data_IF_725265678013
#
_entry.id   IF_725265678013
#
_cell.length_a   1.000
_cell.length_b   1.000
_cell.length_c   1.000
_cell.angle_alpha   90.00
_cell.angle_beta   90.00
_cell.angle_gamma   90.00
#
_symmetry.space_group_name_H-M   'P 1'
#
loop_
_entity.id
_entity.type
_entity.pdbx_description
1 polymer ?
#
# COMPACT_ATOMS: atom_id res chain seq x y z
N UNK A 1 -14.23 -19.05 12.05
CA UNK A 1 -13.38 -19.31 11.80
C UNK A 1 -12.61 -17.90 11.01
N UNK A 2 -12.62 -16.56 11.32
CA UNK A 2 -12.00 -16.22 9.88
C UNK A 2 -10.98 -15.15 10.43
N UNK A 3 -9.76 -15.82 10.06
CA UNK A 3 -8.33 -15.35 10.23
C UNK A 3 -8.31 -13.76 9.53
N UNK A 4 -8.54 -12.60 10.88
CA UNK A 4 -7.61 -11.81 9.89
C UNK A 4 -6.22 -11.74 10.48
N UNK A 5 -5.83 -11.83 9.28
CA UNK A 5 -4.38 -12.31 9.17
C UNK A 5 -3.86 -10.15 8.57
N UNK A 6 -2.93 -10.89 9.95
CA UNK A 6 -1.85 -9.65 10.26
C UNK A 6 -1.31 -8.97 9.07
N UNK A 7 -1.20 -7.88 8.03
CA UNK A 7 -0.98 -7.39 6.88
C UNK A 7 0.86 -7.94 6.93
N UNK A 8 1.37 -8.23 7.64
CA UNK A 8 2.90 -8.75 7.68
C UNK A 8 2.76 -9.85 7.44
N UNK A 9 1.67 -10.68 6.73
CA UNK A 9 1.62 -12.26 6.35
C UNK A 9 1.56 -12.52 4.99
N UNK A 10 1.67 -11.48 3.74
CA UNK A 10 1.22 -11.72 2.90
C UNK A 10 2.68 -11.34 2.01
N UNK A 11 4.24 -10.60 2.69
CA UNK A 11 5.03 -10.58 1.77
C UNK A 11 6.11 -11.45 1.65
N UNK A 12 6.34 -12.33 1.21
CA UNK A 12 7.43 -13.06 0.97
C UNK A 12 8.05 -12.27 -0.06
N UNK A 13 9.66 -12.42 0.16
CA UNK A 13 10.59 -12.02 -0.10
C UNK A 13 10.83 -12.24 -1.93
N UNK A 14 10.30 -12.98 -2.45
CA UNK A 14 10.30 -13.40 -4.18
C UNK A 14 8.89 -12.70 -4.62
N UNK A 15 9.51 -12.30 -5.96
CA UNK A 15 8.31 -11.80 -6.66
C UNK A 15 7.05 -12.38 -7.03
N UNK A 16 5.94 -12.11 -6.88
CA UNK A 16 4.64 -13.55 -7.25
C UNK A 16 3.99 -12.69 -8.72
N UNK A 17 3.07 -13.32 -9.06
CA UNK A 17 2.57 -12.54 -10.29
C UNK A 17 1.49 -11.70 -10.10
N UNK A 18 1.39 -11.26 -8.54
CA UNK A 18 0.39 -10.24 -8.31
C UNK A 18 1.37 -8.80 -8.21
N UNK A 19 2.89 -9.25 -8.37
CA UNK A 19 3.80 -8.00 -8.46
C UNK A 19 4.24 -7.34 -9.43
N UNK A 20 4.23 -8.15 -10.42
CA UNK A 20 4.68 -8.19 -11.91
C UNK A 20 3.04 -7.93 -12.71
N UNK A 21 2.86 -6.54 -13.62
CA UNK A 21 1.48 -6.16 -14.04
C UNK A 21 2.16 -7.04 -15.42
N UNK A 22 0.99 -8.60 -16.14
CA UNK A 22 1.44 -8.51 -17.14
C UNK A 22 2.02 -10.03 -16.67
N UNK A 23 2.14 -10.53 -15.67
CA UNK A 23 3.35 -11.72 -15.02
C UNK A 23 1.66 -13.11 -15.01
N UNK A 24 0.88 -12.55 -14.92
CA UNK A 24 -0.47 -13.80 -14.51
C UNK A 24 -1.40 -14.23 -16.28
N UNK A 25 -1.17 -15.40 -16.48
CA UNK A 25 -2.41 -15.24 -17.29
C UNK A 25 -3.96 -15.37 -16.86
N UNK A 26 -4.36 -14.96 -15.70
CA UNK A 26 -5.49 -14.63 -15.24
C UNK A 26 -6.43 -15.95 -15.58
N UNK A 27 -6.28 -17.08 -16.22
CA UNK A 27 -7.22 -18.21 -16.36
C UNK A 27 -7.10 -17.98 -18.02
N UNK A 28 -6.61 -16.82 -18.72
CA UNK A 28 -6.61 -16.99 -20.10
C UNK A 28 -5.94 -17.87 -20.71
N UNK A 29 -6.42 -18.80 -22.09
CA UNK A 29 -5.71 -19.87 -22.57
C UNK A 29 -4.49 -19.30 -23.48
N UNK A 30 -3.12 -19.34 -23.30
CA UNK A 30 -2.59 -19.14 -23.95
C UNK A 30 -2.52 -18.63 -25.36
N UNK A 31 -2.62 -19.37 -26.29
CA UNK A 31 -3.25 -19.89 -27.42
C UNK A 31 -3.88 -17.88 -28.24
N UNK A 32 -4.85 -18.01 -27.03
CA UNK A 32 -5.91 -16.33 -27.59
C UNK A 32 -4.67 -15.14 -27.05
N UNK A 33 -3.62 -15.48 -26.27
CA UNK A 33 -2.70 -14.18 -26.26
C UNK A 33 -2.18 -13.44 -27.49
N UNK A 34 -1.75 -12.19 -27.50
CA UNK A 34 -0.78 -11.40 -28.48
C UNK A 34 -0.01 -12.28 -28.04
N UNK A 35 1.20 -12.02 -29.17
CA UNK A 35 2.24 -12.56 -29.26
C UNK A 35 3.34 -11.62 -28.56
N UNK A 36 3.24 -10.46 -28.24
CA UNK A 36 4.23 -9.64 -27.20
C UNK A 36 3.82 -9.71 -25.29
N UNK A 37 2.27 -10.28 -25.41
CA UNK A 37 1.67 -10.80 -24.13
C UNK A 37 2.35 -12.38 -23.38
N UNK A 38 2.85 -12.97 -24.60
CA UNK A 38 3.71 -14.42 -24.42
C UNK A 38 5.14 -13.97 -24.01
N UNK A 39 5.85 -13.37 -24.85
CA UNK A 39 7.18 -13.32 -25.01
C UNK A 39 7.18 -12.23 -23.46
N UNK A 40 6.26 -11.34 -22.80
CA UNK A 40 6.44 -11.05 -22.01
C UNK A 40 6.49 -11.50 -20.82
N UNK A 41 5.42 -12.89 -20.70
CA UNK A 41 5.17 -13.61 -19.86
C UNK A 41 6.52 -14.67 -19.36
N UNK A 42 7.15 -15.37 -20.67
CA UNK A 42 8.45 -16.02 -20.67
C UNK A 42 9.00 -15.17 -19.69
N UNK A 43 9.64 -13.61 -20.61
CA UNK A 43 10.66 -12.77 -20.25
C UNK A 43 10.58 -13.11 -18.17
N UNK A 44 9.61 -12.75 -17.37
CA UNK A 44 9.55 -12.76 -16.33
C UNK A 44 9.52 -14.10 -15.50
N UNK A 45 9.90 -15.16 -16.52
CA UNK A 45 10.46 -16.38 -16.18
C UNK A 45 11.61 -16.77 -16.32
N UNK A 46 12.38 -15.72 -16.63
CA UNK A 46 14.03 -15.78 -17.36
C UNK A 46 14.01 -16.75 -18.41
N UNK A 47 13.09 -17.28 -19.43
CA UNK A 47 12.69 -17.67 -20.46
C UNK A 47 13.15 -16.48 -21.80
N UNK A 48 14.22 -16.13 -22.44
CA UNK A 48 14.52 -15.33 -23.52
C UNK A 48 13.59 -15.13 -24.68
N UNK A 49 13.00 -16.61 -24.98
CA UNK A 49 11.92 -16.92 -25.84
C UNK A 49 13.32 -17.01 -27.18
N UNK A 50 14.16 -17.20 -27.28
CA UNK A 50 15.09 -17.51 -27.89
C UNK A 50 14.67 -18.56 -29.12
N UNK A 51 15.26 -17.86 -30.64
CA UNK A 51 14.82 -19.53 -31.13
C UNK A 51 13.16 -19.18 -31.90
N UNK A 52 12.15 -18.71 -30.77
CA UNK A 52 10.31 -18.42 -31.10
C UNK A 52 10.49 -17.79 -31.78
N UNK A 53 9.90 -18.01 -33.03
CA UNK A 53 9.48 -16.92 -34.09
C UNK A 53 8.13 -16.80 -34.34
N UNK A 54 7.27 -17.89 -34.03
CA UNK A 54 5.64 -18.13 -34.26
C UNK A 54 4.87 -18.82 -32.89
N UNK A 55 3.44 -17.60 -32.84
CA UNK A 55 2.40 -17.75 -31.74
C UNK A 55 2.75 -19.07 -31.44
N UNK A 56 2.19 -20.00 -32.48
CA UNK A 56 2.06 -21.62 -31.35
C UNK A 56 3.26 -21.81 -31.03
N UNK A 57 4.96 -21.58 -31.63
CA UNK A 57 5.82 -22.07 -30.52
C UNK A 57 6.09 -21.07 -29.09
N UNK A 58 5.25 -19.83 -29.16
CA UNK A 58 5.66 -19.17 -27.69
C UNK A 58 4.58 -20.12 -26.93
N UNK A 59 3.66 -19.86 -27.20
CA UNK A 59 2.21 -20.94 -26.49
C UNK A 59 2.56 -22.22 -26.20
N UNK A 60 2.99 -22.83 -26.84
CA UNK A 60 3.76 -24.58 -26.32
C UNK A 60 4.42 -23.98 -25.37
N UNK A 61 5.60 -23.12 -25.23
CA UNK A 61 6.20 -23.13 -24.23
C UNK A 61 5.93 -22.83 -23.36
N UNK A 62 4.70 -21.28 -23.10
CA UNK A 62 3.91 -21.24 -21.48
C UNK A 62 3.57 -22.54 -21.29
N UNK A 63 2.61 -23.41 -22.07
CA UNK A 63 1.56 -24.38 -21.52
C UNK A 63 3.01 -25.49 -21.19
N UNK A 64 4.12 -25.61 -21.38
CA UNK A 64 5.23 -26.63 -20.89
C UNK A 64 5.74 -26.05 -19.62
N UNK A 65 5.99 -24.68 -19.38
CA UNK A 65 6.12 -24.44 -17.91
C UNK A 65 5.03 -24.34 -17.01
N UNK A 66 3.69 -23.78 -17.05
CA UNK A 66 1.89 -24.40 -16.80
C UNK A 66 2.52 -25.83 -15.86
N UNK A 67 2.39 -26.66 -17.24
CA UNK A 67 2.30 -28.34 -16.74
C UNK A 67 3.74 -28.94 -15.90
N UNK A 68 4.80 -27.96 -16.12
CA UNK A 68 6.22 -28.01 -15.02
C UNK A 68 5.82 -27.75 -14.38
N UNK A 69 4.73 -26.87 -13.98
CA UNK A 69 4.80 -25.94 -12.08
C UNK A 69 5.92 -24.98 -12.24
N UNK A 70 6.71 -24.52 -13.33
CA UNK A 70 7.74 -23.39 -12.76
C UNK A 70 6.82 -22.00 -13.29
N UNK A 71 5.30 -22.03 -13.66
CA UNK A 71 4.67 -20.94 -13.91
C UNK A 71 5.04 -19.79 -12.81
N UNK A 72 4.81 -20.38 -11.42
CA UNK A 72 5.20 -19.24 -10.49
C UNK A 72 6.72 -18.53 -9.88
N UNK A 73 7.71 -19.54 -10.65
CA UNK A 73 8.81 -19.00 -10.76
C UNK A 73 9.17 -17.35 -11.50
N UNK A 74 8.85 -16.37 -10.77
CA UNK A 74 8.56 -14.85 -11.70
C UNK A 74 9.98 -14.47 -10.84
N UNK A 75 10.41 -13.65 -12.02
CA UNK A 75 11.44 -13.21 -12.23
C UNK A 75 11.08 -11.38 -12.39
N UNK A 76 11.85 -10.72 -11.93
CA UNK A 76 12.37 -9.42 -12.39
C UNK A 76 12.33 -9.08 -13.99
N UNK A 77 11.71 -8.76 -14.78
CA UNK A 77 11.51 -8.33 -16.19
C UNK A 77 12.56 -7.62 -16.48
N UNK A 78 12.48 -6.31 -15.86
CA UNK A 78 13.27 -5.17 -15.79
C UNK A 78 14.64 -5.04 -15.92
N UNK A 79 15.56 -4.47 -16.27
CA UNK A 79 17.17 -4.03 -16.25
C UNK A 79 17.55 -3.39 -15.14
N UNK A 80 16.54 -2.84 -14.43
CA UNK A 80 16.25 -1.53 -13.19
C UNK A 80 15.82 -1.84 -12.37
N UNK A 81 15.46 -3.48 -12.48
CA UNK A 81 14.39 -4.49 -11.20
C UNK A 81 13.72 -3.32 -10.40
N UNK A 82 12.38 -2.57 -10.91
CA UNK A 82 11.78 -1.71 -11.04
C UNK A 82 10.54 -2.43 -9.97
N UNK A 83 10.05 -3.61 -9.94
CA UNK A 83 9.14 -3.98 -9.36
C UNK A 83 9.63 -5.00 -8.44
N UNK A 84 11.04 -5.60 -7.87
CA UNK A 84 12.26 -5.86 -6.94
C UNK A 84 12.14 -4.44 -6.06
N UNK A 85 12.51 -3.77 -6.27
CA UNK A 85 12.45 -2.53 -5.77
C UNK A 85 11.10 -1.93 -5.05
N UNK A 86 9.92 -1.71 -5.46
CA UNK A 86 8.82 -1.43 -5.60
C UNK A 86 8.40 -1.86 -4.21
N UNK A 87 8.81 -3.91 -4.23
CA UNK A 87 8.40 -5.08 -3.47
C UNK A 87 9.07 -4.54 -1.79
N UNK A 88 10.25 -4.53 -1.80
CA UNK A 88 11.23 -4.48 -0.91
C UNK A 88 10.58 -2.93 -0.26
N UNK A 89 10.31 -2.05 -1.23
CA UNK A 89 9.73 -0.90 -0.23
C UNK A 89 8.36 -0.57 0.42
N UNK A 90 7.49 -1.73 -0.54
CA UNK A 90 6.33 -1.64 0.41
C UNK A 90 6.43 -2.67 1.63
N UNK A 91 7.78 -3.62 1.83
CA UNK A 91 7.78 -4.29 3.01
C UNK A 91 8.18 -3.46 4.26
N UNK A 92 9.23 -2.49 3.54
CA UNK A 92 9.51 -1.51 4.80
C UNK A 92 8.49 -0.63 5.14
N UNK A 93 7.81 -0.18 4.54
CA UNK A 93 6.43 0.46 4.74
C UNK A 93 5.54 -0.41 5.58
N UNK A 94 5.10 -1.51 5.76
CA UNK A 94 4.30 -2.41 6.19
C UNK A 94 5.33 -2.99 7.65
N UNK A 95 6.68 -3.06 7.07
CA UNK A 95 7.21 -3.25 8.66
C UNK A 95 7.26 -2.24 9.53
N UNK A 96 6.97 -0.40 9.25
CA UNK A 96 7.14 0.56 9.82
C UNK A 96 5.65 0.46 10.37
N UNK A 97 4.44 -0.08 9.43
CA UNK A 97 3.30 0.48 10.10
C UNK A 97 3.23 -0.95 11.32
N UNK A 98 3.91 -1.73 11.09
CA UNK A 98 3.80 -3.23 12.03
C UNK A 98 4.44 -2.45 13.46
N UNK A 99 5.75 -1.89 13.37
CA UNK A 99 6.47 -0.85 14.46
C UNK A 99 5.60 0.34 15.19
N UNK A 100 4.91 0.71 14.43
CA UNK A 100 4.26 2.32 15.02
C UNK A 100 2.53 1.46 15.70
N UNK A 101 1.61 0.43 15.09
CA UNK A 101 0.79 0.10 15.26
C UNK A 101 1.07 -1.10 17.31
N UNK A 102 2.39 -1.34 16.88
CA UNK A 102 3.17 -2.11 18.27
C UNK A 102 3.36 -1.41 19.52
N UNK A 103 3.88 0.01 19.41
CA UNK A 103 4.15 1.38 20.22
C UNK A 103 3.03 1.80 20.53
N UNK A 104 1.88 2.39 19.23
CA UNK A 104 0.85 2.84 19.54
C UNK A 104 -0.42 2.27 20.31
N UNK A 105 -0.16 1.13 20.55
CA UNK A 105 -1.34 0.21 21.18
C UNK A 105 -1.54 0.63 22.80
N UNK A 106 -2.48 1.28 22.70
CA UNK A 106 -3.26 0.57 23.56
C UNK A 106 -3.65 -0.55 23.89
N UNK A 107 -3.47 -1.44 24.46
CA UNK A 107 -4.41 -2.75 24.22
C UNK A 107 -5.82 -2.64 24.32
N UNK A 108 -6.57 -2.43 23.04
CA UNK A 108 -8.30 -2.76 22.92
C UNK A 108 -8.29 -4.00 23.27
N UNK A 109 -8.60 -4.41 24.28
CA UNK A 109 -9.40 -5.98 24.81
C UNK A 109 -10.59 -5.99 24.09
N UNK A 110 -10.50 -6.70 22.80
CA UNK A 110 -12.06 -6.97 22.38
C UNK A 110 -13.13 -7.82 22.95
N UNK A 111 -12.51 -7.68 24.26
CA UNK A 111 -13.98 -8.43 24.95
C UNK A 111 -14.29 -7.11 25.90
N UNK A 112 -14.02 -6.12 26.17
CA UNK A 112 -14.51 -4.51 26.81
C UNK A 112 -15.07 -4.29 26.36
N UNK A 113 -16.50 -4.03 26.13
CA UNK A 113 -17.58 -3.53 25.52
C UNK A 113 -17.14 -1.67 25.92
N UNK A 114 -16.33 -1.64 27.29
CA UNK A 114 -16.18 -0.27 27.60
C UNK A 114 -14.71 -0.03 27.01
N UNK A 115 -14.37 -0.17 25.74
CA UNK A 115 -13.21 0.64 24.98
C UNK A 115 -13.37 2.14 25.42
N UNK A 116 -12.46 2.85 26.48
CA UNK A 116 -11.84 3.97 26.77
C UNK A 116 -11.32 4.15 25.93
N UNK A 117 -12.26 5.11 24.82
CA UNK A 117 -11.59 6.41 24.18
C UNK A 117 -10.34 7.33 24.77
N UNK A 118 -8.84 6.74 24.39
CA UNK A 118 -8.21 7.88 24.56
C UNK A 118 -9.05 9.57 25.37
N UNK A 119 -8.74 10.20 26.43
CA UNK A 119 -8.91 11.71 26.79
C UNK A 119 -8.73 12.40 25.80
N UNK A 120 -7.27 12.39 24.46
CA UNK A 120 -7.06 12.99 24.10
C UNK A 120 -8.12 13.20 22.74
N UNK A 121 -8.47 12.21 22.25
CA UNK A 121 -9.60 11.82 21.30
C UNK A 121 -10.60 12.23 22.02
N UNK A 122 -11.19 11.79 22.61
CA UNK A 122 -12.58 12.92 23.15
C UNK A 122 -12.50 14.08 23.54
N UNK A 123 -11.66 14.76 23.72
CA UNK A 123 -11.06 16.23 23.46
C UNK A 123 -10.99 16.83 21.77
N UNK A 124 -9.73 15.69 21.42
CA UNK A 124 -10.29 16.34 20.11
C UNK A 124 -11.93 16.22 19.10
N UNK A 125 -12.37 15.35 19.79
CA UNK A 125 -13.76 15.41 19.23
C UNK A 125 -14.82 16.93 19.87
N UNK A 126 -14.37 16.68 21.25
CA UNK A 126 -15.01 18.28 21.25
C UNK A 126 -14.47 19.60 20.71
N UNK A 127 -13.55 19.33 20.68
CA UNK A 127 -12.68 20.78 20.13
C UNK A 127 -13.65 21.06 18.28
N UNK A 128 -13.64 19.96 18.30
CA UNK A 128 -14.35 20.02 16.63
C UNK A 128 -16.46 19.99 16.76
N UNK A 129 -16.76 19.68 17.64
CA UNK A 129 -18.15 20.15 18.07
C UNK A 129 -17.96 21.45 18.78
N UNK A 130 -17.32 22.31 19.22
CA UNK A 130 -17.16 23.23 19.87
C UNK A 130 -16.67 24.48 18.95
N UNK A 131 -17.12 24.21 17.44
CA UNK A 131 -16.76 24.65 16.62
C UNK A 131 -15.19 25.58 16.36
N UNK A 132 -13.97 25.15 17.33
CA UNK A 132 -12.48 25.47 16.97
C UNK A 132 -11.79 26.02 15.92
N UNK A 133 -12.03 24.56 15.02
CA UNK A 133 -11.78 24.96 13.38
C UNK A 133 -12.69 25.14 12.33
N UNK A 134 -12.82 26.29 11.96
CA UNK A 134 -13.68 26.80 10.74
C UNK A 134 -12.99 26.42 9.27
N UNK A 135 -13.77 27.04 8.26
CA UNK A 135 -12.87 26.49 6.95
C UNK A 135 -11.80 25.51 6.57
N UNK A 136 -11.93 24.70 7.17
CA UNK A 136 -11.74 22.97 6.94
C UNK A 136 -10.90 22.73 6.03
N UNK A 137 -10.13 22.95 4.84
CA UNK A 137 -9.68 22.19 4.07
C UNK A 137 -8.50 21.03 3.72
N UNK A 138 -8.94 20.07 3.62
CA UNK A 138 -7.83 18.71 3.57
C UNK A 138 -7.09 18.14 1.84
N UNK A 139 -6.29 18.01 1.81
CA UNK A 139 -6.11 16.97 0.88
C UNK A 139 -4.96 15.84 0.90
N UNK A 140 -4.78 15.41 0.08
CA UNK A 140 -3.23 13.56 0.83
C UNK A 140 -2.74 13.65 -0.54
N UNK A 141 -1.28 12.97 -0.68
CA UNK A 141 -0.70 12.66 -1.14
C UNK A 141 -0.27 10.72 -1.17
N UNK A 142 0.83 10.24 -1.29
CA UNK A 142 0.68 8.93 -1.13
C UNK A 142 1.79 9.09 0.40
N UNK A 143 2.19 9.78 1.00
CA UNK A 143 3.13 10.21 2.21
C UNK A 143 2.08 10.69 3.10
N UNK A 144 1.34 11.62 2.77
CA UNK A 144 1.08 13.03 4.21
C UNK A 144 -0.46 13.49 3.89
N UNK A 145 -1.39 13.35 5.28
CA UNK A 145 -2.09 13.75 5.29
C UNK A 145 -2.05 15.45 5.46
N UNK A 146 -2.81 16.59 4.49
CA UNK A 146 -2.33 17.91 4.50
C UNK A 146 -3.71 18.64 5.54
N UNK A 147 -4.01 19.28 5.91
CA UNK A 147 -4.89 20.24 6.45
C UNK A 147 -4.77 21.32 6.66
N UNK A 148 -5.70 22.65 6.00
CA UNK A 148 -5.48 23.69 7.05
C UNK A 148 -6.78 24.38 7.34
N UNK A 149 -7.08 25.10 8.07
CA UNK A 149 -8.19 25.46 8.78
C UNK A 149 -7.71 26.68 9.60
N UNK A 150 -9.01 27.58 9.89
CA UNK A 150 -8.74 28.93 10.68
C UNK A 150 -9.51 28.07 12.49
N UNK A 151 -8.44 28.57 13.29
CA UNK A 151 -8.70 28.11 14.69
C UNK A 151 -9.04 29.60 15.60
N UNK A 152 -10.73 29.59 15.90
CA UNK A 152 -11.79 30.57 16.42
C UNK A 152 -11.32 31.14 17.71
N UNK A 153 -10.98 30.27 18.30
CA UNK A 153 -11.17 30.27 19.67
C UNK A 153 -9.60 29.86 20.26
N UNK A 154 -8.77 30.85 20.56
CA UNK A 154 -6.94 30.66 21.00
C UNK A 154 -7.70 31.02 22.18
N UNK A 155 -6.64 30.72 23.73
CA UNK A 155 -6.50 31.08 24.83
C UNK A 155 -7.14 32.42 25.32
N UNK A 156 -6.89 33.37 24.29
CA UNK A 156 -6.91 35.02 24.67
C UNK A 156 -8.55 35.24 23.60
N UNK A 157 -9.12 35.64 24.69
CA UNK A 157 -10.60 35.95 24.03
C UNK A 157 -10.87 37.13 22.70
N UNK A 158 -9.95 37.49 22.40
CA UNK A 158 -9.66 39.11 21.73
C UNK A 158 -8.80 38.96 20.36
N UNK A 159 -7.90 37.78 20.01
CA UNK A 159 -7.40 37.83 19.05
C UNK A 159 -7.77 37.24 17.58
N UNK A 160 -7.39 37.71 16.94
CA UNK A 160 -7.75 37.25 15.38
C UNK A 160 -7.85 35.75 15.44
N UNK A 161 -8.80 35.15 14.26
CA UNK A 161 -8.40 33.49 14.17
C UNK A 161 -7.40 33.25 13.57
N UNK A 162 -6.41 31.76 14.13
CA UNK A 162 -5.10 31.49 13.74
C UNK A 162 -4.92 30.58 12.54
N UNK A 163 -4.35 30.99 11.86
CA UNK A 163 -4.02 29.92 10.20
C UNK A 163 -3.12 29.00 10.84
N UNK A 164 -4.21 27.78 11.10
CA UNK A 164 -3.11 25.99 11.12
C UNK A 164 -3.35 25.69 9.48
N UNK A 165 -2.17 25.28 9.48
CA UNK A 165 -1.38 24.36 8.53
C UNK A 165 -0.96 23.37 9.16
N UNK A 166 -1.11 21.94 8.62
CA UNK A 166 -0.48 21.06 9.43
C UNK A 166 0.19 19.48 7.69
N UNK A 167 1.29 18.94 8.24
CA UNK A 167 0.86 18.10 7.38
C UNK A 167 1.17 16.88 8.27
N UNK A 168 0.80 15.88 8.39
CA UNK A 168 0.65 14.00 9.12
C UNK A 168 1.23 13.60 8.07
N UNK A 169 2.02 12.02 8.40
CA UNK A 169 2.66 11.33 7.41
C UNK A 169 1.80 10.30 7.77
N UNK A 170 0.62 9.87 6.96
CA UNK A 170 -0.15 8.71 6.78
C UNK A 170 0.32 7.47 7.25
N UNK A 171 1.61 6.68 7.54
CA UNK A 171 1.86 5.52 8.27
C UNK A 171 2.52 5.99 9.47
N UNK A 172 2.66 7.08 9.68
CA UNK A 172 3.28 7.14 11.30
C UNK A 172 2.70 8.25 12.20
N UNK A 173 1.41 8.59 11.95
CA UNK A 173 0.59 9.77 12.15
C UNK A 173 1.40 11.05 13.21
N UNK A 174 3.01 10.85 12.56
CA UNK A 174 3.46 12.01 13.02
C UNK A 174 3.48 13.39 12.14
N UNK A 175 3.26 14.36 13.52
CA UNK A 175 3.20 16.00 12.40
C UNK A 175 4.89 16.27 11.86
N UNK A 176 4.90 16.24 10.51
CA UNK A 176 5.85 16.79 9.91
C UNK A 176 6.08 18.28 9.92
N UNK A 177 4.90 18.98 9.75
CA UNK A 177 4.61 20.18 9.59
C UNK A 177 3.65 20.78 9.90
N UNK A 178 3.87 22.29 11.15
CA UNK A 178 2.85 22.75 11.94
C UNK A 178 3.20 24.64 11.96
N UNK A 179 2.20 24.79 11.28
CA UNK A 179 1.90 26.45 11.07
C UNK A 179 1.23 26.79 11.47
#
# INVERSE_FOLDING_TARGET
MAAHGSVSSRLSQSLTEEDVPGASLQGRNPTALKTDELRFWLKCRGDPAKGLKTKAQLSKRVLEYVASGRDKDVVDPDKNLIYTRRKARQEQLAQKMDLHISKSGKNFDRNKQNHAVPTSMKKAKTFLDDEYLKDLTCASDDQYFYFKCLCYHSFKKNEPPHKLQVALCLVSGVVKYAS
#
